data_IF_017866340521
#
_entry.id   IF_017866340521
#
_cell.length_a   1.000
_cell.length_b   1.000
_cell.length_c   1.000
_cell.angle_alpha   90.00
_cell.angle_beta   90.00
_cell.angle_gamma   90.00
#
_symmetry.space_group_name_H-M   'P 1'
#
loop_
_entity.id
_entity.type
_entity.pdbx_description
1 polymer ?
#
# COMPACT_ATOMS: atom_id res chain seq x y z
N UNK A 1 -6.54 -12.96 -3.08
CA UNK A 1 -6.20 -12.26 -3.29
C UNK A 1 -5.40 -11.55 -2.31
N UNK A 2 -4.05 -10.73 -3.30
CA UNK A 2 -3.24 -10.21 -2.35
C UNK A 2 -3.49 -8.53 -2.39
N UNK A 3 -2.92 -7.66 -1.72
CA UNK A 3 -3.40 -6.05 -2.06
C UNK A 3 -3.00 -5.25 -3.59
N UNK A 4 -2.04 -5.33 -4.35
CA UNK A 4 -1.96 -5.56 -5.49
C UNK A 4 -3.04 -5.79 -6.43
N UNK A 5 -3.43 -7.08 -6.40
CA UNK A 5 -4.27 -7.24 -7.25
C UNK A 5 -5.78 -7.05 -6.68
N UNK A 6 -6.22 -7.00 -5.40
CA UNK A 6 -7.23 -6.27 -4.75
C UNK A 6 -7.52 -4.55 -6.03
N UNK A 7 -6.12 -3.74 -5.75
CA UNK A 7 -6.41 -2.63 -6.69
C UNK A 7 -6.09 -2.67 -7.55
N UNK A 8 -5.89 -3.12 -8.67
CA UNK A 8 -6.05 -3.58 -9.68
C UNK A 8 -7.23 -3.94 -10.10
N UNK A 9 -7.71 -4.90 -9.84
CA UNK A 9 -9.21 -5.31 -9.87
C UNK A 9 -10.18 -3.96 -9.77
N UNK A 10 -9.96 -3.37 -8.47
CA UNK A 10 -11.02 -2.23 -8.21
C UNK A 10 -10.64 -0.99 -8.71
N UNK A 11 -9.33 -0.69 -9.56
CA UNK A 11 -9.33 0.36 -10.32
C UNK A 11 -9.49 -0.11 -11.74
N UNK A 12 -9.97 -1.08 -12.45
CA UNK A 12 -10.43 -1.22 -13.85
C UNK A 12 -12.02 -1.13 -13.36
N UNK A 13 -12.53 -1.83 -12.09
CA UNK A 13 -13.97 -1.58 -12.02
C UNK A 13 -14.43 -0.10 -11.95
N UNK A 14 -13.39 0.47 -11.09
CA UNK A 14 -13.76 1.73 -11.41
C UNK A 14 -13.79 2.71 -12.66
N UNK A 15 -12.90 2.60 -13.28
CA UNK A 15 -12.56 3.11 -14.62
C UNK A 15 -13.22 2.57 -15.53
N UNK A 16 -13.79 1.28 -15.71
CA UNK A 16 -14.97 0.98 -16.28
C UNK A 16 -16.60 1.48 -16.14
N UNK A 17 -16.83 2.51 -15.25
CA UNK A 17 -17.77 2.85 -15.47
C UNK A 17 -18.43 3.89 -16.67
N UNK A 18 -17.06 4.36 -17.17
CA UNK A 18 -16.78 5.47 -18.12
C UNK A 18 -16.12 5.16 -19.26
N UNK A 19 -15.25 3.90 -19.56
CA UNK A 19 -14.46 3.59 -19.98
C UNK A 19 -14.19 2.21 -20.24
N UNK A 20 -13.49 1.66 -21.65
CA UNK A 20 -13.42 0.34 -21.86
C UNK A 20 -12.05 -0.37 -21.18
N UNK A 21 -12.11 -1.01 -20.25
CA UNK A 21 -10.89 -0.91 -19.55
C UNK A 21 -10.37 -2.65 -20.43
N UNK A 22 -9.24 -3.07 -20.19
CA UNK A 22 -8.15 -4.14 -19.88
C UNK A 22 -7.43 -4.33 -18.40
N UNK A 23 -7.64 -5.64 -17.85
CA UNK A 23 -7.48 -6.11 -16.75
C UNK A 23 -6.47 -7.04 -17.20
N UNK A 24 -5.13 -6.68 -17.33
CA UNK A 24 -4.20 -7.66 -17.96
C UNK A 24 -2.96 -7.86 -16.98
N UNK A 25 -2.33 -9.33 -16.79
CA UNK A 25 -1.31 -9.65 -15.61
C UNK A 25 -0.07 -10.07 -15.90
N UNK A 26 1.35 -10.16 -15.65
CA UNK A 26 2.63 -10.78 -15.73
C UNK A 26 1.82 -12.40 -15.29
N UNK A 27 1.20 -12.69 -14.73
CA UNK A 27 1.14 -13.96 -13.55
C UNK A 27 0.51 -15.19 -14.80
N UNK A 28 -0.37 -14.60 -15.87
CA UNK A 28 -1.44 -15.20 -16.69
C UNK A 28 -2.79 -14.94 -16.41
N UNK A 29 -3.60 -15.63 -17.13
CA UNK A 29 -5.39 -14.90 -17.59
C UNK A 29 -6.26 -15.73 -16.52
N UNK A 30 -6.98 -15.50 -16.48
CA UNK A 30 -8.28 -16.15 -15.39
C UNK A 30 -9.19 -15.30 -15.35
N UNK A 31 -10.18 -15.23 -13.85
CA UNK A 31 -11.02 -14.60 -13.79
C UNK A 31 -10.57 -13.30 -12.25
N UNK A 32 -10.91 -12.33 -11.80
CA UNK A 32 -11.01 -11.53 -11.18
C UNK A 32 -11.95 -11.43 -9.77
N UNK A 33 -11.31 -12.90 -8.59
CA UNK A 33 -12.13 -12.65 -7.74
C UNK A 33 -13.07 -11.72 -6.83
N UNK A 34 -12.50 -10.38 -7.62
CA UNK A 34 -13.01 -9.49 -6.64
C UNK A 34 -14.39 -8.63 -7.04
N UNK A 35 -14.71 -8.96 -8.45
CA UNK A 35 -15.68 -8.49 -9.03
C UNK A 35 -15.96 -9.63 -10.59
N UNK A 36 -15.31 -10.31 -10.49
CA UNK A 36 -15.75 -11.34 -11.66
C UNK A 36 -15.11 -11.34 -12.96
N UNK A 37 -14.36 -9.71 -12.75
CA UNK A 37 -13.87 -9.81 -14.47
C UNK A 37 -12.52 -10.73 -15.20
N UNK A 38 -12.46 -10.38 -16.52
CA UNK A 38 -11.44 -11.42 -17.41
C UNK A 38 -10.26 -10.85 -16.91
N UNK A 39 -9.25 -11.38 -16.26
CA UNK A 39 -7.66 -10.98 -16.61
C UNK A 39 -7.15 -11.85 -17.87
N UNK A 40 -6.77 -11.21 -18.39
CA UNK A 40 -6.11 -11.03 -19.82
C UNK A 40 -4.46 -11.31 -19.59
N UNK A 41 -3.86 -12.35 -20.00
CA UNK A 41 -2.39 -12.41 -19.97
C UNK A 41 -1.31 -11.37 -20.39
N UNK A 42 0.05 -11.78 -20.26
CA UNK A 42 0.91 -10.67 -20.80
C UNK A 42 0.57 -10.43 -21.75
N UNK A 43 0.29 -11.19 -23.07
CA UNK A 43 -0.19 -10.66 -24.41
C UNK A 43 -1.34 -9.39 -24.66
N UNK A 44 -1.59 -9.21 -23.73
CA UNK A 44 -2.83 -7.82 -23.92
C UNK A 44 -2.05 -6.78 -23.18
N UNK A 45 -0.98 -6.82 -22.67
CA UNK A 45 -0.13 -5.59 -22.05
C UNK A 45 0.21 -5.05 -23.08
N UNK A 46 0.66 -5.22 -24.02
CA UNK A 46 0.54 -4.21 -25.58
C UNK A 46 0.15 -4.08 -26.54
N UNK A 47 -1.62 -4.28 -25.90
CA UNK A 47 -2.45 -4.00 -27.05
C UNK A 47 -2.78 -2.79 -27.49
N UNK A 48 -3.55 -2.04 -28.27
CA UNK A 48 -4.20 -0.99 -28.68
C UNK A 48 -4.84 -0.25 -27.75
N UNK A 49 -4.43 0.54 -26.92
CA UNK A 49 -5.22 1.36 -25.79
C UNK A 49 -4.60 2.77 -25.87
N UNK A 50 -5.88 3.60 -25.39
CA UNK A 50 -5.63 5.12 -25.65
C UNK A 50 -4.24 5.47 -24.10
N UNK A 51 -4.33 4.66 -23.19
CA UNK A 51 -3.70 5.02 -22.21
C UNK A 51 -3.84 3.81 -21.49
N UNK A 52 -2.35 3.49 -20.16
CA UNK A 52 -2.39 2.63 -19.16
C UNK A 52 -2.27 2.99 -18.01
N UNK A 53 -2.51 2.28 -16.82
CA UNK A 53 -2.10 1.61 -15.50
C UNK A 53 -1.56 0.83 -15.09
N UNK A 54 0.04 1.42 -14.69
CA UNK A 54 1.24 -0.08 -14.52
C UNK A 54 1.70 0.48 -12.98
N UNK A 55 1.50 -0.96 -12.48
CA UNK A 55 2.07 -1.55 -11.28
C UNK A 55 3.36 -2.01 -11.51
N UNK A 56 4.19 -2.44 -10.23
CA UNK A 56 5.25 -3.16 -10.05
C UNK A 56 6.20 -3.01 -11.42
N UNK A 57 6.32 -4.57 -11.82
CA UNK A 57 8.16 -4.08 -12.84
C UNK A 57 7.21 -4.79 -13.81
N UNK A 58 6.14 -4.14 -14.60
CA UNK A 58 5.98 -4.42 -15.80
C UNK A 58 6.71 -3.47 -17.18
N UNK A 59 6.85 -2.63 -17.05
CA UNK A 59 7.70 -1.99 -17.56
C UNK A 59 9.58 -2.22 -17.91
N UNK A 60 9.51 -2.84 -17.17
CA UNK A 60 11.28 -4.03 -17.66
C UNK A 60 11.12 -5.36 -17.99
N UNK A 61 9.48 -5.67 -18.00
CA UNK A 61 9.16 -6.82 -18.32
C UNK A 61 8.64 -6.65 -19.96
N UNK A 62 8.41 -5.45 -20.27
CA UNK A 62 7.41 -4.63 -21.45
C UNK A 62 8.30 -3.62 -21.91
N UNK A 63 9.46 -3.72 -22.71
CA UNK A 63 9.85 -2.94 -22.75
C UNK A 63 9.52 -1.54 -23.91
N UNK A 64 8.39 -2.18 -24.90
CA UNK A 64 7.61 -1.70 -25.78
C UNK A 64 6.42 -0.65 -25.34
N UNK A 65 6.17 -1.20 -24.19
CA UNK A 65 5.22 -0.43 -23.21
C UNK A 65 6.11 0.92 -22.88
N UNK A 66 7.23 0.51 -22.40
CA UNK A 66 7.92 1.70 -21.82
C UNK A 66 8.38 3.28 -23.33
N UNK A 67 8.47 2.34 -24.05
CA UNK A 67 9.30 2.91 -25.67
C UNK A 67 8.10 3.68 -26.15
N UNK A 68 6.65 3.43 -25.57
CA UNK A 68 5.62 3.60 -26.46
C UNK A 68 5.05 5.15 -26.13
N UNK A 69 4.37 5.56 -27.35
CA UNK A 69 3.79 7.31 -27.16
C UNK A 69 2.78 7.22 -25.99
N UNK A 70 1.97 6.17 -25.51
CA UNK A 70 0.80 5.75 -25.05
C UNK A 70 0.82 6.61 -23.20
N UNK A 71 -0.01 7.68 -22.76
CA UNK A 71 -0.07 7.71 -21.57
C UNK A 71 -0.22 6.77 -20.69
N UNK A 72 0.91 6.96 -19.82
CA UNK A 72 1.06 6.53 -18.78
C UNK A 72 0.92 6.61 -16.78
N UNK A 73 -0.03 5.88 -16.40
CA UNK A 73 -0.44 6.08 -15.29
C UNK A 73 0.35 5.26 -14.39
N UNK A 74 1.32 5.83 -13.26
CA UNK A 74 2.10 4.42 -12.54
C UNK A 74 1.49 4.52 -11.20
N UNK A 75 1.12 3.24 -10.61
CA UNK A 75 0.48 3.47 -9.40
C UNK A 75 1.64 2.90 -8.25
N UNK A 76 2.24 3.51 -7.24
CA UNK A 76 3.12 3.70 -6.71
C UNK A 76 2.55 3.58 -4.89
N UNK A 77 1.77 2.29 -4.69
CA UNK A 77 0.75 2.33 -3.94
C UNK A 77 1.48 1.92 -2.70
N UNK A 78 2.64 1.07 -2.74
CA UNK A 78 3.41 0.48 -2.15
C UNK A 78 4.95 0.80 -2.19
N UNK A 79 5.64 0.64 -0.61
CA UNK A 79 7.00 1.24 -0.58
C UNK A 79 7.96 0.23 -0.90
N UNK A 80 7.70 -0.67 -1.98
CA UNK A 80 8.37 -1.80 -2.12
C UNK A 80 10.33 -2.05 -1.73
N UNK A 81 10.65 -0.90 -2.32
CA UNK A 81 12.12 -1.04 -1.80
C UNK A 81 12.41 -0.52 -0.56
N UNK A 82 11.63 0.04 0.20
CA UNK A 82 11.66 0.00 1.86
C UNK A 82 11.36 -1.35 2.00
N UNK A 83 10.28 -2.14 1.93
CA UNK A 83 9.92 -3.19 1.80
C UNK A 83 11.00 -4.67 1.57
N UNK A 84 11.68 -4.24 1.06
CA UNK A 84 12.96 -5.12 0.01
C UNK A 84 14.15 -5.25 1.12
N UNK A 85 14.60 -3.92 2.04
CA UNK A 85 15.15 -3.93 3.56
C UNK A 85 15.27 -5.15 4.61
N UNK A 86 13.63 -5.68 5.07
CA UNK A 86 13.01 -6.47 5.36
C UNK A 86 12.74 -7.60 4.93
N UNK A 87 12.89 -8.18 3.97
CA UNK A 87 13.17 -9.40 2.94
C UNK A 87 13.78 -9.99 3.29
N UNK A 88 13.82 -11.19 4.17
CA UNK A 88 15.38 -12.40 4.56
C UNK A 88 16.31 -11.27 4.69
N UNK A 89 15.91 -11.30 6.30
CA UNK A 89 16.35 -10.76 7.48
C UNK A 89 18.04 -11.16 7.19
N UNK A 90 18.25 -12.46 7.58
CA UNK A 90 19.32 -13.22 7.58
C UNK A 90 20.26 -13.03 6.54
N UNK A 91 19.89 -13.07 5.27
CA UNK A 91 20.70 -12.85 3.61
C UNK A 91 20.64 -11.86 2.88
N UNK A 92 22.06 -11.38 3.73
CA UNK A 92 22.65 -10.02 2.63
C UNK A 92 22.39 -10.03 1.49
N UNK A 93 22.65 -11.08 0.73
CA UNK A 93 22.57 -10.72 -0.83
C UNK A 93 21.25 -11.10 -1.06
N UNK A 94 20.91 -11.81 -0.70
CA UNK A 94 19.38 -11.01 -1.45
C UNK A 94 18.24 -10.28 -1.18
N UNK A 95 19.03 -9.29 0.08
CA UNK A 95 18.30 -7.92 0.51
C UNK A 95 19.27 -7.03 -0.71
N UNK A 96 20.40 -7.16 -0.90
CA UNK A 96 20.99 -6.50 -1.89
C UNK A 96 20.48 -6.38 -2.94
N UNK A 97 20.51 -7.56 -3.99
CA UNK A 97 19.53 -7.74 -5.14
C UNK A 97 17.68 -7.76 -5.07
N UNK A 98 17.31 -7.67 -4.17
CA UNK A 98 15.97 -7.48 -3.94
C UNK A 98 15.72 -5.22 -3.69
N UNK A 99 16.93 -4.76 -3.05
CA UNK A 99 16.73 -3.39 -3.20
C UNK A 99 17.47 -2.82 -4.34
N UNK A 100 18.34 -3.75 -5.15
CA UNK A 100 18.54 -2.84 -6.87
C UNK A 100 17.62 -3.40 -7.67
N UNK A 101 16.92 -4.25 -7.61
CA UNK A 101 15.86 -4.32 -8.62
C UNK A 101 14.70 -3.79 -8.15
N UNK A 102 14.43 -3.33 -6.97
CA UNK A 102 13.44 -2.30 -6.72
C UNK A 102 13.93 -0.68 -7.50
N UNK A 103 15.23 -0.36 -6.71
CA UNK A 103 15.54 0.68 -7.05
C UNK A 103 15.39 0.64 -8.78
N UNK A 104 16.23 -0.03 -10.01
CA UNK A 104 15.97 -0.44 -10.87
C UNK A 104 14.31 0.03 -11.73
N UNK A 105 13.50 -0.50 -10.91
CA UNK A 105 12.36 -0.59 -11.57
C UNK A 105 11.51 0.61 -10.98
N UNK A 106 12.17 1.68 -10.08
CA UNK A 106 12.05 2.84 -9.85
C UNK A 106 12.58 3.86 -10.41
N UNK A 107 13.47 3.81 -11.37
CA UNK A 107 14.04 4.57 -11.93
C UNK A 107 13.55 4.57 -13.15
N UNK A 108 13.21 3.48 -13.85
CA UNK A 108 12.22 3.37 -14.88
C UNK A 108 11.43 4.17 -15.04
N UNK A 109 10.15 3.61 -14.09
CA UNK A 109 8.76 4.45 -13.94
C UNK A 109 9.14 5.82 -13.80
N UNK A 110 9.88 5.86 -12.81
CA UNK A 110 10.15 7.73 -12.64
C UNK A 110 10.28 8.39 -14.34
N UNK A 111 11.02 8.01 -14.67
CA UNK A 111 11.19 8.79 -15.97
C UNK A 111 10.77 8.54 -17.10
N UNK A 112 9.76 7.27 -16.90
CA UNK A 112 8.12 6.77 -18.17
C UNK A 112 7.26 7.38 -17.70
N UNK A 113 6.73 7.29 -16.43
CA UNK A 113 5.21 7.62 -16.37
C UNK A 113 5.05 8.94 -16.18
N UNK A 114 3.77 9.10 -16.88
CA UNK A 114 3.22 10.49 -17.14
C UNK A 114 2.34 11.49 -15.92
N UNK A 115 1.65 10.58 -15.39
CA UNK A 115 0.98 10.54 -13.76
C UNK A 115 1.48 9.22 -12.92
N UNK A 116 1.40 9.71 -11.37
CA UNK A 116 2.14 8.71 -10.50
C UNK A 116 0.63 8.80 -9.53
N UNK A 117 0.35 7.70 -9.01
CA UNK A 117 -0.43 8.04 -7.97
C UNK A 117 0.23 6.94 -6.51
N UNK A 118 -0.02 7.52 -5.13
CA UNK A 118 0.68 6.83 -3.94
C UNK A 118 -0.67 6.54 -3.21
N UNK A 119 -0.82 5.87 -1.73
CA UNK A 119 -1.66 5.29 -0.98
C UNK A 119 -1.82 6.27 0.13
N UNK A 120 -0.66 7.85 0.45
CA UNK A 120 -1.22 8.55 1.40
C UNK A 120 -0.42 10.00 1.29
N UNK A 121 -0.34 10.40 1.66
CA UNK A 121 0.68 11.96 1.55
C UNK A 121 1.88 11.57 2.35
N UNK A 122 1.96 10.68 3.37
CA UNK A 122 3.28 10.69 3.64
C UNK A 122 4.27 9.71 2.54
N UNK A 123 3.33 8.97 1.99
CA UNK A 123 4.33 8.18 0.43
C UNK A 123 4.13 9.32 -0.93
N UNK A 124 3.36 10.49 -0.66
CA UNK A 124 3.69 11.48 -2.02
C UNK A 124 4.95 12.13 -1.53
N UNK A 125 5.02 12.49 -0.47
CA UNK A 125 6.32 13.15 0.22
C UNK A 125 7.18 12.53 -0.59
N UNK A 126 7.62 11.59 -0.11
CA UNK A 126 8.68 10.37 -0.31
C UNK A 126 9.11 10.15 -1.69
N UNK A 127 7.38 10.05 -2.49
CA UNK A 127 7.55 9.62 -4.16
C UNK A 127 7.85 11.23 -4.93
N UNK A 128 7.88 12.34 -4.35
CA UNK A 128 8.11 13.69 -4.91
C UNK A 128 9.88 13.82 -4.60
N UNK A 129 10.33 13.09 -3.54
CA UNK A 129 11.72 12.91 -3.74
C UNK A 129 12.62 12.40 -4.84
N UNK A 130 11.82 11.35 -4.98
CA UNK A 130 11.91 10.39 -6.32
C UNK A 130 12.27 11.37 -7.05
N UNK A 131 11.13 11.54 -7.72
CA UNK A 131 10.57 12.28 -8.86
C UNK A 131 11.50 13.84 -8.99
N UNK A 132 12.02 14.26 -8.16
CA UNK A 132 12.87 15.30 -7.95
C UNK A 132 14.53 14.81 -8.22
N UNK A 133 15.04 13.89 -7.74
CA UNK A 133 16.13 12.85 -7.94
C UNK A 133 16.09 12.76 -9.56
N UNK A 134 14.83 12.02 -10.26
CA UNK A 134 14.58 11.71 -11.71
C UNK A 134 14.46 12.79 -12.62
N UNK A 135 14.66 14.38 -12.10
CA UNK A 135 14.51 15.41 -12.52
C UNK A 135 13.20 15.81 -13.18
N UNK A 136 12.07 15.20 -12.60
CA UNK A 136 10.41 15.53 -12.89
C UNK A 136 9.95 16.89 -12.01
N UNK A 137 10.45 16.88 -11.09
CA UNK A 137 10.46 18.36 -10.32
C UNK A 137 11.30 19.15 -11.23
N UNK A 138 10.67 20.39 -12.38
CA UNK A 138 11.27 21.34 -13.10
C UNK A 138 9.97 22.01 -13.36
N UNK A 139 10.38 23.38 -13.83
CA UNK A 139 9.81 24.35 -14.46
C UNK A 139 8.71 24.06 -14.96
N UNK A 140 8.24 23.08 -15.76
CA UNK A 140 7.48 22.75 -16.47
C UNK A 140 6.20 22.35 -15.89
N UNK A 141 6.69 21.16 -15.42
CA UNK A 141 5.51 20.41 -14.26
C UNK A 141 5.10 21.63 -13.15
N UNK A 142 5.89 22.38 -12.40
CA UNK A 142 5.64 23.38 -11.60
C UNK A 142 4.79 24.49 -12.15
N UNK A 143 4.90 24.82 -13.29
CA UNK A 143 4.44 25.65 -14.23
C UNK A 143 2.77 25.42 -14.13
N UNK A 144 2.46 24.09 -14.61
CA UNK A 144 1.74 23.09 -14.86
C UNK A 144 0.45 23.51 -13.34
N UNK A 145 1.44 22.98 -12.67
CA UNK A 145 0.69 23.04 -11.48
C UNK A 145 1.62 23.13 -9.97
N UNK A 146 1.82 23.98 -9.45
CA UNK A 146 2.73 24.22 -8.46
C UNK A 146 3.15 23.38 -7.02
N UNK A 147 2.00 22.36 -6.82
CA UNK A 147 2.20 21.34 -5.92
C UNK A 147 2.74 19.96 -6.20
N UNK A 148 2.78 20.05 -7.70
CA UNK A 148 2.75 18.90 -8.49
C UNK A 148 1.30 17.70 -8.83
N UNK A 149 0.24 18.09 -8.29
CA UNK A 149 -0.95 17.50 -8.45
C UNK A 149 -1.21 16.82 -9.96
N UNK A 150 -0.94 17.51 -10.85
CA UNK A 150 -1.15 17.47 -12.36
C UNK A 150 -0.09 15.73 -12.47
N UNK A 151 0.99 15.74 -11.45
CA UNK A 151 2.38 14.89 -11.93
C UNK A 151 1.62 13.79 -10.70
N UNK A 152 1.55 13.70 -9.64
CA UNK A 152 1.66 12.80 -8.73
C UNK A 152 0.30 12.86 -7.74
N UNK A 153 -0.37 12.29 -7.46
CA UNK A 153 -1.96 12.49 -6.63
C UNK A 153 -1.81 10.90 -5.41
N UNK A 154 -2.77 11.46 -4.41
CA UNK A 154 -3.09 10.40 -3.01
C UNK A 154 -4.30 9.72 -3.63
N UNK A 155 -4.33 8.57 -3.71
CA UNK A 155 -5.32 7.38 -4.25
C UNK A 155 -5.20 6.74 -3.20
N UNK A 156 -5.36 6.25 -1.75
CA UNK A 156 -5.82 5.36 -1.27
C UNK A 156 -6.36 3.99 -1.59
N UNK A 157 -5.94 3.02 -1.00
CA UNK A 157 -7.33 1.75 -0.89
C UNK A 157 -8.54 2.53 -0.64
N UNK A 158 -9.57 1.63 -1.22
CA UNK A 158 -10.89 2.20 -0.65
C UNK A 158 -11.55 0.88 -0.43
N UNK A 159 -12.79 1.57 0.32
CA UNK A 159 -12.77 0.04 0.87
C UNK A 159 -14.05 -0.25 0.08
N UNK A 160 -15.02 -1.36 0.17
CA UNK A 160 -16.23 -2.49 -0.44
C UNK A 160 -17.31 -1.64 0.47
N UNK A 161 -17.96 -1.16 -0.66
CA UNK A 161 -19.34 -0.95 -0.18
C UNK A 161 -19.89 -2.05 0.64
N UNK A 162 -20.75 -2.08 1.81
CA UNK A 162 -21.02 -3.08 2.28
C UNK A 162 -22.67 -2.82 2.34
N UNK A 163 -23.50 -3.48 2.07
CA UNK A 163 -24.88 -3.30 2.05
C UNK A 163 -25.57 -3.63 3.40
N UNK A 164 -25.97 -2.00 3.97
CA UNK A 164 -25.99 -2.16 5.48
C UNK A 164 -26.73 -3.13 6.13
N UNK A 165 -26.78 -3.21 7.66
CA UNK A 165 -27.33 -4.01 8.18
C UNK A 165 -28.48 -5.48 7.86
N UNK A 166 -27.73 -6.08 7.76
CA UNK A 166 -28.76 -7.77 6.82
C UNK A 166 -29.87 -7.57 8.32
N UNK A 167 -31.18 -7.50 8.25
CA UNK A 167 -32.11 -7.28 9.32
C UNK A 167 -32.22 -8.46 10.78
N UNK A 168 -31.54 -9.44 9.89
CA UNK A 168 -30.94 -10.25 11.36
C UNK A 168 -29.64 -11.10 11.17
N UNK A 169 -28.81 -10.35 11.56
CA UNK A 169 -27.09 -10.82 11.43
C UNK A 169 -27.16 -11.99 12.16
N UNK A 170 -27.68 -13.24 12.01
CA UNK A 170 -26.72 -14.49 12.83
C UNK A 170 -24.86 -14.13 12.13
N UNK A 171 -24.21 -13.34 13.25
CA UNK A 171 -22.89 -13.60 13.68
C UNK A 171 -22.22 -14.37 12.54
N UNK A 172 -21.34 -14.78 11.68
CA UNK A 172 -20.71 -15.49 10.94
C UNK A 172 -19.39 -15.85 12.30
N UNK A 173 -19.16 -17.15 12.11
CA UNK A 173 -18.52 -17.89 13.79
C UNK A 173 -17.08 -18.66 12.94
N UNK A 174 -16.96 -18.09 11.89
CA UNK A 174 -15.53 -19.00 10.75
C UNK A 174 -14.45 -19.40 12.09
N UNK A 175 -14.10 -18.93 12.83
CA UNK A 175 -12.76 -18.97 13.68
C UNK A 175 -13.39 -19.73 15.01
N UNK A 176 -14.38 -20.07 15.55
CA UNK A 176 -15.10 -20.38 16.56
C UNK A 176 -15.42 -21.82 15.87
N UNK A 177 -16.00 -22.13 14.53
CA UNK A 177 -16.13 -23.28 13.55
C UNK A 177 -15.12 -23.97 12.81
N UNK A 178 -13.39 -23.33 13.44
CA UNK A 178 -12.55 -23.72 12.80
C UNK A 178 -11.41 -24.24 14.40
N UNK A 179 -12.02 -23.88 15.09
CA UNK A 179 -10.96 -24.14 16.65
C UNK A 179 -11.85 -24.36 17.63
N UNK A 180 -12.54 -25.64 17.99
CA UNK A 180 -13.29 -26.39 18.68
C UNK A 180 -12.71 -25.70 20.34
N UNK A 181 -11.67 -25.01 20.47
CA UNK A 181 -11.04 -24.81 21.77
C UNK A 181 -11.41 -22.97 21.77
N UNK A 182 -11.97 -22.77 21.25
CA UNK A 182 -12.56 -21.21 21.34
C UNK A 182 -13.82 -21.56 21.45
N UNK A 183 -14.22 -20.85 22.46
CA UNK A 183 -15.91 -20.87 23.36
C UNK A 183 -16.56 -19.83 22.42
N UNK A 184 -17.84 -19.91 22.14
CA UNK A 184 -18.89 -18.77 21.80
C UNK A 184 -18.60 -17.67 22.62
N UNK A 185 -18.23 -17.21 23.65
CA UNK A 185 -18.21 -16.21 24.81
C UNK A 185 -16.67 -15.74 24.47
N UNK A 186 -15.80 -16.50 24.69
CA UNK A 186 -14.38 -16.11 24.73
C UNK A 186 -14.59 -14.70 23.49
N UNK A 187 -13.52 -14.01 24.09
CA UNK A 187 -12.92 -12.49 23.61
C UNK A 187 -11.90 -13.50 22.36
N UNK A 188 -12.26 -12.48 21.37
CA UNK A 188 -10.85 -12.96 20.06
C UNK A 188 -10.65 -12.02 19.67
N UNK A 189 -9.46 -11.98 19.95
CA UNK A 189 -8.56 -10.94 19.32
C UNK A 189 -7.93 -11.55 17.97
N UNK A 190 -8.27 -10.61 16.89
CA UNK A 190 -7.83 -11.36 15.34
C UNK A 190 -6.50 -10.02 14.57
N UNK A 191 -5.52 -11.01 14.33
CA UNK A 191 -4.43 -10.37 13.58
C UNK A 191 -4.98 -10.86 11.65
N UNK A 192 -5.54 -9.39 11.59
CA UNK A 192 -5.82 -9.88 9.48
C UNK A 192 -5.27 -9.90 8.94
N UNK A 193 -4.83 -10.70 8.30
CA UNK A 193 -3.66 -11.04 6.83
C UNK A 193 -2.41 -11.31 7.29
N UNK A 194 -1.63 -12.04 6.21
CA UNK A 194 -0.33 -12.30 6.20
C UNK A 194 1.10 -11.60 7.32
N UNK A 195 1.56 -12.54 7.92
CA UNK A 195 2.62 -11.88 8.69
C UNK A 195 4.08 -12.03 7.68
N UNK A 196 4.16 -10.46 8.20
CA UNK A 196 5.61 -9.63 7.22
C UNK A 196 6.89 -9.78 8.18
N UNK A 197 8.02 -9.34 7.82
CA UNK A 197 9.39 -9.25 8.48
C UNK A 197 9.17 -8.20 8.81
N UNK A 198 8.53 -6.99 8.39
CA UNK A 198 8.44 -5.38 8.86
C UNK A 198 7.66 -5.19 9.70
N UNK A 199 6.16 -6.28 10.33
CA UNK A 199 5.20 -6.40 11.38
C UNK A 199 5.92 -6.95 12.46
N UNK A 200 5.43 -6.66 13.84
CA UNK A 200 5.67 -7.18 15.17
C UNK A 200 4.46 -8.25 16.10
N UNK A 201 4.30 -9.22 14.93
CA UNK A 201 3.00 -10.18 15.31
C UNK A 201 3.70 -10.80 17.11
N UNK A 202 5.11 -10.48 17.38
CA UNK A 202 5.80 -11.15 18.20
C UNK A 202 5.88 -10.41 19.57
N UNK A 203 5.29 -8.89 19.38
CA UNK A 203 4.82 -8.18 21.11
C UNK A 203 3.72 -8.78 21.19
N UNK A 204 2.46 -8.74 20.24
CA UNK A 204 1.28 -9.25 20.37
C UNK A 204 1.18 -10.85 21.50
N UNK A 205 2.38 -11.97 20.65
CA UNK A 205 2.15 -12.35 21.30
C UNK A 205 2.83 -12.75 23.16
N UNK A 206 3.82 -11.82 23.16
CA UNK A 206 4.43 -11.33 24.77
C UNK A 206 3.67 -10.84 25.25
N UNK A 207 2.40 -10.17 24.70
CA UNK A 207 1.58 -9.48 25.76
C UNK A 207 0.54 -10.50 26.16
N UNK A 208 0.34 -11.62 25.73
CA UNK A 208 -0.80 -11.98 26.01
C UNK A 208 -0.87 -12.80 27.56
N UNK A 209 0.48 -12.88 28.12
CA UNK A 209 0.45 -13.32 29.34
C UNK A 209 -0.20 -12.18 30.21
N UNK A 210 -0.06 -10.66 30.39
CA UNK A 210 -0.73 -9.75 30.93
C UNK A 210 -2.25 -10.06 30.73
N UNK A 211 -2.83 -9.93 28.79
CA UNK A 211 -4.01 -10.09 28.96
C UNK A 211 -4.61 -11.21 29.55
N UNK A 212 -4.16 -12.45 29.88
CA UNK A 212 -4.62 -14.12 30.46
C UNK A 212 -4.67 -13.63 32.15
N UNK A 213 -3.69 -12.69 32.66
CA UNK A 213 -4.25 -12.59 34.05
C UNK A 213 -5.27 -12.23 34.28
N UNK A 214 -5.60 -10.95 33.35
CA UNK A 214 -7.32 -9.93 34.03
C UNK A 214 -8.65 -11.04 33.23
N UNK A 215 -8.22 -11.71 31.50
CA UNK A 215 -8.87 -12.28 31.13
C UNK A 215 -8.67 -13.69 29.99
N UNK A 216 -8.92 -15.03 30.86
CA UNK A 216 -8.13 -15.89 30.92
C UNK A 216 -8.75 -16.66 29.58
N UNK A 217 -10.15 -16.66 29.20
CA UNK A 217 -10.68 -16.97 28.24
C UNK A 217 -10.14 -16.37 27.05
N UNK A 218 -9.00 -15.24 26.83
CA UNK A 218 -9.02 -14.25 25.62
C UNK A 218 -7.98 -15.33 24.84
N UNK A 219 -8.69 -15.21 23.49
CA UNK A 219 -7.72 -16.10 21.82
C UNK A 219 -7.04 -14.99 21.25
N UNK A 220 -6.17 -15.17 20.92
CA UNK A 220 -5.40 -14.84 19.88
C UNK A 220 -5.50 -15.46 18.11
N UNK A 221 -5.87 -14.90 17.20
CA UNK A 221 -5.82 -15.72 15.95
C UNK A 221 -5.23 -14.83 14.79
N UNK A 222 -4.32 -15.46 14.61
CA UNK A 222 -3.76 -15.01 13.10
C UNK A 222 -4.27 -15.61 11.93
N UNK A 223 -4.77 -14.90 11.28
CA UNK A 223 -5.23 -15.34 9.39
C UNK A 223 -4.24 -14.74 8.94
N UNK A 224 -3.38 -15.68 8.73
CA UNK A 224 -1.74 -15.99 7.88
C UNK A 224 -1.66 -17.25 7.39
N UNK A 225 -2.74 -17.95 6.71
CA UNK A 225 -2.55 -19.03 6.13
C UNK A 225 -1.50 -18.32 4.67
N UNK A 226 -0.60 -19.84 4.28
CA UNK A 226 0.19 -19.78 3.02
C UNK A 226 -0.57 -19.18 2.21
N UNK A 227 0.27 -18.36 0.87
CA UNK A 227 -0.43 -17.72 -0.10
C UNK A 227 -0.23 -18.72 -1.04
N UNK A 228 -1.44 -18.71 -1.90
CA UNK A 228 -1.93 -20.06 -3.10
C UNK A 228 -1.11 -20.54 -3.94
N UNK A 229 -0.20 -19.14 -4.25
CA UNK A 229 1.18 -18.85 -5.24
C UNK A 229 2.15 -19.25 -4.60
N UNK A 230 2.61 -21.01 -4.94
CA UNK A 230 3.76 -21.14 -3.68
C UNK A 230 4.94 -19.92 -4.30
N UNK A 231 5.11 -19.26 -5.60
CA UNK A 231 6.35 -18.88 -5.69
C UNK A 231 6.39 -17.45 -5.00
N UNK A 232 5.13 -17.56 -3.87
CA UNK A 232 5.45 -16.07 -3.07
C UNK A 232 5.92 -16.60 -1.59
N UNK A 233 6.48 -17.20 -0.96
CA UNK A 233 7.62 -17.16 0.11
C UNK A 233 7.06 -16.98 1.40
N UNK A 234 6.70 -17.40 1.93
CA UNK A 234 6.39 -17.37 3.28
C UNK A 234 7.63 -16.56 4.37
N UNK A 235 7.58 -15.66 4.76
CA UNK A 235 7.94 -14.59 5.40
C UNK A 235 8.83 -15.50 6.77
N UNK A 236 9.74 -15.55 7.25
CA UNK A 236 10.56 -16.17 8.57
C UNK A 236 9.90 -15.75 9.89
N UNK A 237 9.29 -14.40 9.92
CA UNK A 237 8.43 -14.08 11.24
C UNK A 237 7.41 -14.78 11.23
N UNK A 238 6.71 -15.80 10.46
CA UNK A 238 5.82 -16.92 10.88
C UNK A 238 6.20 -17.35 11.85
N UNK A 239 6.87 -18.38 11.25
CA UNK A 239 7.88 -19.67 11.94
C UNK A 239 7.86 -19.17 13.25
N UNK A 240 9.28 -17.77 13.10
CA UNK A 240 9.16 -16.94 14.69
C UNK A 240 7.87 -16.65 15.58
N UNK A 241 6.78 -16.06 15.30
CA UNK A 241 5.84 -16.36 15.93
C UNK A 241 4.71 -17.60 16.54
N UNK A 242 5.41 -18.98 15.66
CA UNK A 242 4.82 -20.03 16.07
C UNK A 242 5.92 -20.32 17.41
N UNK A 243 7.09 -20.47 16.94
CA UNK A 243 7.94 -21.16 17.80
C UNK A 243 7.70 -20.17 18.98
N UNK A 244 7.53 -18.94 19.30
CA UNK A 244 7.20 -18.07 20.14
C UNK A 244 6.07 -18.16 21.07
N UNK A 245 5.00 -18.80 20.43
CA UNK A 245 3.75 -18.76 21.18
C UNK A 245 3.96 -20.59 21.43
N UNK A 246 4.48 -20.99 21.30
CA UNK A 246 5.29 -22.73 21.37
C UNK A 246 6.06 -22.57 22.68
N UNK A 247 6.66 -21.73 22.92
CA UNK A 247 7.39 -21.88 23.87
C UNK A 247 6.49 -20.65 25.08
N UNK A 248 6.11 -20.31 25.02
CA UNK A 248 5.37 -19.57 26.21
C UNK A 248 4.32 -20.39 26.65
N UNK A 249 4.08 -21.54 25.60
CA UNK A 249 2.77 -22.67 25.69
C UNK A 249 1.36 -21.86 25.62
N UNK A 250 1.31 -21.41 24.97
CA UNK A 250 0.18 -20.82 24.48
C UNK A 250 -0.64 -21.29 23.08
N UNK A 251 0.76 -21.70 22.12
CA UNK A 251 -0.03 -22.51 21.38
C UNK A 251 -0.86 -23.49 20.95
N UNK A 252 -1.86 -23.39 20.39
CA UNK A 252 -3.39 -23.85 20.28
C UNK A 252 -4.38 -24.57 21.95
N UNK A 253 -3.85 -23.26 22.40
CA UNK A 253 -4.55 -23.04 23.75
C UNK A 253 -5.12 -21.38 23.83
N UNK A 254 -4.53 -20.42 23.52
CA UNK A 254 -4.85 -18.43 23.54
C UNK A 254 -4.16 -18.45 22.43
N UNK A 255 -3.27 -19.45 21.51
CA UNK A 255 -2.62 -18.40 20.07
C UNK A 255 -3.23 -19.24 19.10
N UNK A 256 -3.78 -19.15 18.49
CA UNK A 256 -4.17 -20.27 16.89
C UNK A 256 -3.72 -19.27 15.37
N UNK A 257 -3.16 -20.25 14.64
CA UNK A 257 -2.91 -19.36 13.31
C UNK A 257 -3.60 -20.50 12.20
N UNK A 258 -4.47 -19.78 11.72
CA UNK A 258 -4.95 -20.45 10.32
C UNK A 258 -4.20 -20.91 9.45
N UNK A 259 -4.27 -22.08 8.88
CA UNK A 259 -2.80 -22.64 7.97
C UNK A 259 -3.28 -22.86 7.01
N UNK A 260 -4.52 -22.29 6.34
CA UNK A 260 -5.23 -22.09 4.92
C UNK A 260 -5.43 -21.03 4.72
N UNK A 261 -5.64 -20.45 3.44
CA UNK A 261 -5.93 -19.60 3.07
C UNK A 261 -7.08 -18.88 2.88
N UNK A 262 -7.43 -18.26 3.60
CA UNK A 262 -8.53 -17.38 3.47
C UNK A 262 -9.01 -16.44 2.44
N UNK A 263 -10.02 -17.02 1.81
CA UNK A 263 -10.54 -16.76 0.66
C UNK A 263 -10.95 -14.95 0.55
N UNK A 264 -11.08 -14.19 -0.47
CA UNK A 264 -10.84 -12.64 -0.03
C UNK A 264 -12.44 -12.42 0.14
N UNK A 265 -13.16 -13.15 -0.76
CA UNK A 265 -14.74 -12.46 -0.13
C UNK A 265 -15.58 -13.15 1.08
N UNK A 266 -14.32 -14.26 1.56
CA UNK A 266 -14.84 -14.75 3.26
C UNK A 266 -13.93 -13.69 4.24
N UNK A 267 -12.52 -12.98 3.93
CA UNK A 267 -12.26 -12.13 4.77
C UNK A 267 -12.80 -11.49 5.85
N UNK A 268 -14.28 -10.52 5.56
CA UNK A 268 -14.96 -9.83 6.31
C UNK A 268 -15.68 -10.53 7.57
N UNK A 269 -15.76 -12.02 7.29
CA UNK A 269 -16.91 -13.02 7.90
C UNK A 269 -15.70 -13.39 9.61
N UNK A 270 -14.63 -13.57 8.83
CA UNK A 270 -12.91 -14.08 9.82
C UNK A 270 -13.29 -13.24 10.43
N UNK A 271 -12.87 -11.59 10.33
CA UNK A 271 -12.77 -10.76 10.80
C UNK A 271 -13.57 -10.08 11.63
N UNK A 272 -15.59 -10.03 11.00
CA UNK A 272 -16.20 -9.82 12.31
C UNK A 272 -16.55 -11.05 13.49
N UNK A 273 -15.70 -12.13 12.85
CA UNK A 273 -16.39 -13.10 14.33
C UNK A 273 -15.57 -12.89 15.49
N UNK A 274 -14.62 -11.63 15.69
CA UNK A 274 -13.61 -11.18 16.77
C UNK A 274 -14.17 -9.87 17.73
N UNK A 275 -13.39 -10.31 18.53
CA UNK A 275 -13.99 -8.74 19.65
C UNK A 275 -13.09 -7.63 19.64
N UNK A 276 -11.80 -8.17 19.44
CA UNK A 276 -10.59 -6.72 18.67
C UNK A 276 -9.57 -7.59 17.46
N UNK A 277 -9.48 -5.90 17.21
CA UNK A 277 -8.35 -6.10 15.92
C UNK A 277 -7.27 -5.83 16.77
N UNK A 278 -6.01 -6.71 15.93
CA UNK A 278 -4.97 -6.06 16.23
C UNK A 278 -3.73 -6.29 14.99
N UNK A 279 -3.05 -5.27 15.36
CA UNK A 279 -1.70 -5.20 14.59
C UNK A 279 -0.67 -4.53 15.31
N UNK A 280 0.97 -4.64 15.08
CA UNK A 280 1.55 -3.93 15.46
C UNK A 280 2.83 -4.00 14.58
N UNK A 281 3.51 -2.71 14.49
CA UNK A 281 4.43 -2.38 13.61
C UNK A 281 5.63 -2.08 14.54
N UNK A 282 7.04 -2.04 13.76
CA UNK A 282 8.02 -2.08 14.11
C UNK A 282 8.37 -0.46 13.93
N UNK A 283 8.99 0.09 14.40
CA UNK A 283 9.25 1.75 14.18
C UNK A 283 10.83 1.59 13.15
N UNK A 284 10.45 1.90 11.79
CA UNK A 284 10.65 2.02 11.09
C UNK A 284 10.10 2.69 9.61
N UNK A 285 11.47 3.19 8.26
CA UNK A 285 10.51 3.81 7.66
C UNK A 285 9.05 3.16 7.23
N UNK A 286 9.33 2.40 6.78
CA UNK A 286 8.35 1.40 5.82
C UNK A 286 6.68 1.50 6.46
N UNK A 287 7.13 1.26 7.83
CA UNK A 287 5.76 1.72 8.88
C UNK A 287 5.31 3.12 8.61
N UNK A 288 5.75 4.05 8.18
CA UNK A 288 5.56 5.51 8.40
C UNK A 288 5.12 5.52 6.55
N UNK A 289 5.61 4.84 6.00
CA UNK A 289 4.72 5.35 4.54
C UNK A 289 3.87 3.95 3.94
N UNK A 290 3.49 3.10 5.08
CA UNK A 290 2.87 1.78 4.71
C UNK A 290 0.98 2.25 4.17
N UNK A 291 0.43 1.79 3.87
CA UNK A 291 -1.16 1.95 3.91
C UNK A 291 -1.82 0.31 4.21
N UNK A 292 -2.30 -0.13 5.32
CA UNK A 292 -2.41 -1.24 6.04
C UNK A 292 -3.48 -1.62 5.57
N UNK A 293 -3.96 -1.86 4.78
CA UNK A 293 -5.70 -2.75 3.79
C UNK A 293 -5.92 -3.72 4.82
N UNK A 294 -5.36 -4.07 5.54
CA UNK A 294 -5.98 -5.02 6.68
C UNK A 294 -6.81 -4.19 7.80
N UNK A 295 -6.56 -2.76 7.82
CA UNK A 295 -7.22 -2.07 8.53
C UNK A 295 -8.77 -1.52 8.26
N UNK A 296 -8.65 -1.39 6.97
CA UNK A 296 -9.63 -1.09 5.72
C UNK A 296 -10.95 -2.53 6.78
N UNK A 297 -10.60 -3.82 6.69
CA UNK A 297 -11.38 -4.27 6.78
C UNK A 297 -11.75 -4.78 7.93
N UNK A 298 -11.02 -4.20 9.05
CA UNK A 298 -11.32 -3.90 10.98
C UNK A 298 -12.31 -2.55 10.71
N UNK A 299 -12.52 -1.06 10.06
CA UNK A 299 -13.23 -0.50 9.91
C UNK A 299 -14.44 -0.58 9.27
N UNK A 300 -14.59 -1.68 8.22
CA UNK A 300 -15.93 -2.47 7.45
C UNK A 300 -16.61 -3.07 8.01
N UNK A 301 -15.94 -3.73 9.16
CA UNK A 301 -17.27 -4.78 9.74
C UNK A 301 -17.31 -3.58 11.30
N UNK A 302 -16.47 -2.37 11.53
CA UNK A 302 -16.77 -1.88 12.56
C UNK A 302 -15.80 -2.79 13.99
N UNK A 303 -14.83 -3.16 13.58
CA UNK A 303 -14.07 -3.78 14.78
C UNK A 303 -12.92 -2.80 15.50
N UNK A 304 -13.35 -2.70 16.81
CA UNK A 304 -12.46 -1.64 17.41
C UNK A 304 -10.92 -2.77 17.36
N UNK A 305 -10.41 -1.37 17.10
CA UNK A 305 -8.67 -1.56 16.93
C UNK A 305 -7.34 -1.37 18.03
N UNK A 306 -6.90 -1.91 18.43
CA UNK A 306 -5.41 -2.02 19.01
C UNK A 306 -3.91 -1.96 18.00
N UNK A 307 -3.29 -0.81 17.62
CA UNK A 307 -2.55 -0.78 17.08
C UNK A 307 -1.37 -0.20 17.85
N UNK A 308 -0.05 -0.20 17.18
CA UNK A 308 1.08 0.81 17.49
C UNK A 308 1.27 1.90 16.75
N UNK A 309 1.46 2.75 17.14
CA UNK A 309 2.05 4.29 16.38
C UNK A 309 3.12 4.42 15.35
N UNK A 310 2.61 4.87 14.53
CA UNK A 310 3.51 5.28 12.98
C UNK A 310 2.83 4.56 11.46
N UNK A 311 2.30 4.17 11.66
CA UNK A 311 1.32 3.80 10.69
C UNK A 311 0.11 4.83 10.13
N UNK A 312 0.11 5.49 9.07
CA UNK A 312 -0.64 6.39 8.61
C UNK A 312 -2.58 6.33 8.80
N UNK A 313 -2.86 5.14 8.56
CA UNK A 313 -4.38 4.32 8.99
C UNK A 313 -4.57 4.21 10.05
N UNK A 314 -3.39 3.85 11.14
CA UNK A 314 -3.40 3.50 12.43
C UNK A 314 -4.01 4.27 13.38
N UNK A 315 -3.02 5.68 12.64
CA UNK A 315 -2.84 7.15 13.22
C UNK A 315 -4.70 7.56 12.87
N UNK A 316 -4.89 7.43 11.73
CA UNK A 316 -5.99 7.96 11.38
C UNK A 316 -7.19 7.31 12.38
N UNK A 317 -7.46 6.01 12.37
CA UNK A 317 -8.28 5.73 12.96
C UNK A 317 -8.54 6.08 14.62
N UNK A 318 -6.87 6.22 15.00
CA UNK A 318 -6.87 6.84 16.83
C UNK A 318 -7.53 8.13 16.53
N UNK A 319 -7.34 8.88 15.42
CA UNK A 319 -7.78 10.01 15.87
C UNK A 319 -9.52 10.17 15.65
N UNK A 320 -9.86 9.48 14.84
CA UNK A 320 -10.96 9.16 14.68
C UNK A 320 -11.85 8.17 15.95
N UNK A 321 -11.24 8.02 16.87
CA UNK A 321 -11.98 6.66 17.97
C UNK A 321 -12.26 5.44 17.52
N UNK A 322 -11.59 5.04 16.76
CA UNK A 322 -11.80 3.52 16.07
C UNK A 322 -11.02 2.60 16.30
N UNK A 323 -9.64 3.21 16.89
CA UNK A 323 -8.34 2.44 17.59
C UNK A 323 -7.95 3.14 18.42
N UNK A 324 -7.21 2.23 19.45
CA UNK A 324 -6.14 2.38 20.66
C UNK A 324 -5.20 2.34 20.13
N UNK A 325 -3.94 3.61 20.27
CA UNK A 325 -2.80 3.21 20.02
C UNK A 325 -1.83 2.99 21.38
N UNK A 326 -0.84 1.70 21.24
CA UNK A 326 -0.16 1.38 22.93
C UNK A 326 0.77 1.29 22.30
N UNK A 327 2.26 1.66 23.42
CA UNK A 327 3.27 1.79 23.34
C UNK A 327 3.99 -0.08 23.16
N UNK A 328 5.29 0.07 22.65
CA UNK A 328 5.60 -0.97 21.88
C UNK A 328 6.36 -1.99 23.19
N UNK A 329 6.00 -1.95 24.12
CA UNK A 329 6.28 -3.16 25.09
C UNK A 329 5.52 -4.00 25.22
N UNK A 330 5.61 -4.86 25.85
CA UNK A 330 4.46 -6.37 26.06
C UNK A 330 3.88 -6.14 26.71
N UNK A 331 4.18 -5.07 28.19
CA UNK A 331 3.22 -4.66 28.84
C UNK A 331 2.28 -3.79 29.31
N UNK A 332 2.68 -2.79 28.11
CA UNK A 332 1.48 -1.36 27.85
C UNK A 332 1.05 -1.71 27.31
N UNK A 333 1.12 -2.85 26.03
CA UNK A 333 0.19 -3.46 24.35
C UNK A 333 -0.79 -4.04 25.45
N UNK A 334 -0.30 -5.05 26.39
CA UNK A 334 -1.39 -5.79 27.10
C UNK A 334 -2.16 -5.49 28.12
N UNK A 335 -1.88 -4.30 28.70
CA UNK A 335 -2.57 -3.54 29.34
C UNK A 335 -3.59 -2.87 28.86
N UNK A 336 -3.64 -2.17 27.36
CA UNK A 336 -4.06 -1.65 26.90
C UNK A 336 -5.46 -2.78 26.16
N UNK A 337 -4.89 -4.23 25.64
CA UNK A 337 -5.79 -5.00 25.14
C UNK A 337 -6.63 -5.07 26.67
N UNK A 338 -6.18 -5.35 27.59
CA UNK A 338 -7.22 -5.97 28.83
C UNK A 338 -8.09 -5.27 29.10
N UNK A 339 -8.11 -3.58 29.32
CA UNK A 339 -8.62 -3.35 29.46
C UNK A 339 -10.01 -2.60 28.68
N UNK A 340 -9.78 -2.97 27.19
CA UNK A 340 -10.56 -2.85 26.04
C UNK A 340 -11.41 -4.37 26.19
N UNK A 341 -10.86 -5.38 26.28
CA UNK A 341 -11.79 -6.76 26.61
C UNK A 341 -13.00 -6.55 27.43
N UNK A 342 -12.44 -5.84 28.67
CA UNK A 342 -14.00 -6.04 29.13
C UNK A 342 -14.49 -4.76 29.39
N UNK A 343 -14.56 -3.81 28.14
CA UNK A 343 -15.26 -2.60 27.96
C UNK A 343 -16.50 -2.44 26.87
N UNK A 344 -17.11 -2.89 27.09
CA UNK A 344 -18.44 -3.56 26.21
C UNK A 344 -19.13 -1.90 25.65
N UNK A 345 -18.82 -0.87 26.54
CA UNK A 345 -19.42 0.55 26.43
C UNK A 345 -18.17 1.15 25.30
N UNK A 346 -16.89 0.65 25.63
CA UNK A 346 -15.82 1.30 24.67
C UNK A 346 -15.54 0.61 23.61
N UNK A 347 -15.96 -1.02 23.51
CA UNK A 347 -15.59 -1.34 22.04
C UNK A 347 -17.27 -0.74 21.48
N UNK A 348 -18.44 -0.47 21.95
CA UNK A 348 -19.22 -0.24 20.80
C UNK A 348 -19.03 0.93 20.29
N UNK A 349 -18.79 2.08 20.92
CA UNK A 349 -18.19 3.43 20.54
C UNK A 349 -17.05 3.18 19.29
N UNK A 350 -16.31 2.55 19.61
CA UNK A 350 -14.96 2.85 18.62
C UNK A 350 -15.34 1.63 17.12
N UNK A 351 -16.69 0.93 17.66
CA UNK A 351 -17.22 -0.18 16.46
C UNK A 351 -17.87 1.27 15.67
N UNK A 352 -18.74 2.14 16.62
CA UNK A 352 -19.27 2.88 15.71
C UNK A 352 -18.54 4.26 15.15
N UNK A 353 -17.21 4.47 15.38
CA UNK A 353 -16.36 5.08 14.93
C UNK A 353 -15.88 4.66 13.50
N UNK A 354 -15.35 3.42 13.94
CA UNK A 354 -14.89 2.57 12.53
C UNK A 354 -15.64 2.62 11.50
N UNK A 355 -17.24 2.23 11.55
CA UNK A 355 -18.03 2.28 10.35
C UNK A 355 -18.74 3.91 10.01
N UNK A 356 -18.18 4.62 10.58
CA UNK A 356 -18.44 6.01 10.41
C UNK A 356 -17.34 6.49 9.41
N UNK A 357 -16.04 6.32 9.94
CA UNK A 357 -14.55 6.38 8.97
C UNK A 357 -14.64 5.90 7.35
N UNK A 358 -15.66 4.67 7.28
CA UNK A 358 -15.34 3.99 6.16
C UNK A 358 -15.99 4.41 5.04
N UNK A 359 -16.86 5.05 6.07
CA UNK A 359 -18.21 5.57 4.98
C UNK A 359 -17.32 6.74 3.72
N UNK A 360 -16.62 7.29 4.03
CA UNK A 360 -15.67 8.16 3.67
C UNK A 360 -14.42 7.27 2.30
N UNK A 361 -14.63 6.22 2.43
CA UNK A 361 -13.37 5.63 1.90
C UNK A 361 -14.02 4.80 0.56
N UNK A 362 -14.95 5.11 0.02
CA UNK A 362 -15.46 4.52 -1.35
C UNK A 362 -13.80 4.75 -2.22
N UNK A 363 -13.61 3.54 -3.23
CA UNK A 363 -12.78 3.27 -4.27
C UNK A 363 -13.15 4.14 -5.34
N UNK A 364 -14.64 4.89 -5.54
CA UNK A 364 -15.06 5.91 -6.37
C UNK A 364 -14.54 7.62 -5.61
N UNK A 365 -14.48 7.62 -4.80
CA UNK A 365 -13.69 8.56 -3.88
C UNK A 365 -11.88 8.72 -3.93
N UNK A 366 -11.55 7.56 -3.27
CA UNK A 366 -10.32 7.60 -3.34
C UNK A 366 -9.77 7.70 -5.16
N UNK A 367 -9.85 6.65 -5.82
CA UNK A 367 -9.82 6.97 -7.21
C UNK A 367 -9.66 8.03 -8.11
N UNK A 368 -10.41 8.97 -7.56
CA UNK A 368 -11.04 10.51 -8.16
C UNK A 368 -9.80 10.96 -8.76
N UNK A 369 -8.53 11.19 -8.63
CA UNK A 369 -7.23 11.88 -9.19
C UNK A 369 -7.14 10.74 -10.79
N UNK A 370 -7.27 9.37 -10.26
CA UNK A 370 -7.10 8.77 -11.70
C UNK A 370 -8.12 8.75 -12.38
N UNK A 371 -9.23 9.13 -11.86
CA UNK A 371 -10.62 9.04 -13.00
C UNK A 371 -10.58 9.97 -13.83
N UNK A 372 -10.06 10.95 -12.85
CA UNK A 372 -9.95 12.61 -13.94
C UNK A 372 -8.94 12.64 -14.17
N UNK A 373 -7.66 12.24 -14.34
CA UNK A 373 -6.93 11.93 -15.48
C UNK A 373 -6.92 11.12 -16.54
N UNK A 374 -7.69 10.10 -16.10
CA UNK A 374 -8.34 8.98 -17.06
C UNK A 374 -9.23 9.83 -18.13
N UNK A 375 -9.67 10.61 -18.07
CA UNK A 375 -11.01 11.51 -19.25
C UNK A 375 -10.16 12.02 -19.97
N UNK A 376 -8.93 12.45 -20.23
CA UNK A 376 -8.41 13.17 -21.27
C UNK A 376 -6.34 12.69 -20.86
N UNK A 377 -5.96 11.45 -21.04
CA UNK A 377 -4.63 11.42 -20.58
C UNK A 377 -4.02 11.70 -21.41
N UNK A 378 -3.09 12.33 -20.91
CA UNK A 378 -1.93 12.98 -21.98
C UNK A 378 -0.38 12.55 -21.42
N UNK A 379 0.53 12.57 -21.86
CA UNK A 379 2.09 12.83 -22.22
C UNK A 379 2.50 13.36 -20.94
N UNK A 380 2.76 13.34 -19.67
CA UNK A 380 3.71 14.93 -18.89
C UNK A 380 4.42 15.57 -19.73
N UNK A 381 3.96 17.08 -19.37
CA UNK A 381 4.66 18.43 -19.71
C UNK A 381 6.04 18.16 -20.25
N UNK A 382 6.34 17.89 -18.83
CA UNK A 382 8.21 17.73 -19.03
C UNK A 382 9.12 16.21 -19.93
N UNK A 383 7.81 15.31 -20.68
CA UNK A 383 8.43 13.95 -21.52
C UNK A 383 9.50 14.59 -22.26
N UNK A 384 9.45 15.47 -23.03
CA UNK A 384 10.35 15.85 -24.18
C UNK A 384 11.14 16.83 -23.86
N UNK A 385 11.30 16.65 -22.06
CA UNK A 385 12.71 17.67 -21.84
C UNK A 385 13.94 17.19 -21.99
N UNK A 386 15.03 17.47 -22.92
CA UNK A 386 15.70 16.79 -22.66
C UNK A 386 16.17 16.47 -20.91
N UNK A 387 17.32 15.57 -20.81
CA UNK A 387 17.91 15.08 -19.51
C UNK A 387 18.99 15.59 -19.48
N UNK A 388 19.76 15.95 -18.77
CA UNK A 388 21.27 15.78 -18.58
C UNK A 388 21.41 14.62 -17.96
N UNK A 389 22.65 13.65 -18.21
CA UNK A 389 23.23 12.40 -17.70
C UNK A 389 23.87 12.59 -16.68
N UNK A 390 23.91 14.06 -15.83
CA UNK A 390 24.54 14.64 -14.86
C UNK A 390 26.32 14.36 -15.00
N UNK A 391 26.77 13.65 -15.86
CA UNK A 391 28.14 12.74 -15.73
C UNK A 391 28.79 13.82 -16.58
N UNK A 392 28.32 14.69 -17.45
CA UNK A 392 29.00 15.52 -18.28
C UNK A 392 28.93 16.98 -18.48
N UNK A 393 29.74 17.88 -17.59
CA UNK A 393 29.28 19.41 -17.85
C UNK A 393 29.28 20.12 -18.97
N UNK A 394 29.65 19.60 -19.97
CA UNK A 394 29.59 20.00 -21.34
C UNK A 394 28.14 19.43 -22.47
N UNK A 395 27.42 18.70 -21.72
CA UNK A 395 25.84 18.21 -21.76
C UNK A 395 25.32 19.08 -21.42
N UNK A 396 25.27 19.22 -20.27
CA UNK A 396 24.49 20.14 -19.27
C UNK A 396 24.68 21.87 -20.13
N UNK A 397 25.73 22.15 -20.69
CA UNK A 397 25.41 23.11 -21.17
C UNK A 397 25.25 23.50 -23.00
N UNK A 398 25.07 22.17 -23.69
CA UNK A 398 24.51 21.31 -25.18
C UNK A 398 22.77 21.64 -24.46
N UNK A 399 22.42 20.54 -23.81
CA UNK A 399 20.65 20.80 -22.83
C UNK A 399 20.34 22.16 -22.48
N UNK A 400 21.73 23.34 -21.77
CA UNK A 400 20.37 24.39 -22.11
C UNK A 400 20.74 25.05 -23.39
N UNK A 401 21.55 24.90 -24.02
CA UNK A 401 21.47 25.78 -25.01
C UNK A 401 19.89 25.31 -26.31
N UNK A 402 20.18 23.86 -25.96
CA UNK A 402 19.08 23.62 -27.03
C UNK A 402 17.79 23.69 -26.26
N UNK A 403 17.63 23.79 -24.48
CA UNK A 403 15.99 24.25 -24.26
C UNK A 403 15.92 25.62 -24.16
N UNK A 404 16.82 26.75 -24.48
CA UNK A 404 16.82 27.98 -25.01
C UNK A 404 16.08 28.81 -26.21
N UNK A 405 16.81 27.59 -26.97
CA UNK A 405 16.66 26.76 -28.60
C UNK A 405 15.41 27.26 -28.84
N UNK A 406 14.74 25.89 -28.22
CA UNK A 406 13.30 25.65 -27.69
C UNK A 406 11.92 26.17 -27.77
N UNK A 407 12.33 27.31 -26.34
CA UNK A 407 11.29 28.18 -25.46
C UNK A 407 11.91 29.31 -26.39
N UNK A 408 12.95 30.06 -26.86
CA UNK A 408 12.91 31.34 -27.48
C UNK A 408 13.60 31.76 -29.06
N UNK A 409 13.90 30.51 -29.31
CA UNK A 409 14.90 31.17 -30.53
C UNK A 409 16.38 31.74 -30.09
N UNK A 410 17.09 31.70 -31.66
CA UNK A 410 18.51 32.04 -31.37
C UNK A 410 19.14 33.44 -30.80
N UNK A 411 18.10 34.48 -30.43
CA UNK A 411 18.44 35.30 -30.26
C UNK A 411 18.14 35.91 -28.01
N UNK A 412 17.38 34.72 -27.99
CA UNK A 412 17.34 34.93 -26.32
C UNK A 412 19.30 34.29 -25.61
N UNK A 413 19.57 32.87 -26.62
CA UNK A 413 20.57 32.21 -26.20
C UNK A 413 21.88 32.80 -26.48
N UNK A 414 21.68 34.18 -27.61
CA UNK A 414 23.17 34.80 -27.54
C UNK A 414 23.02 36.02 -26.70
N UNK A 415 21.92 36.61 -26.16
CA UNK A 415 21.83 37.76 -24.92
C UNK A 415 22.32 37.59 -23.97
N UNK A 416 21.68 35.81 -23.21
CA UNK A 416 21.72 35.21 -22.41
C UNK A 416 23.86 35.03 -22.39
N UNK A 417 24.07 34.60 -23.45
CA UNK A 417 25.41 34.18 -23.67
C UNK A 417 26.52 35.46 -22.97
N UNK A 418 25.79 36.87 -23.94
CA UNK A 418 26.81 37.98 -24.06
C UNK A 418 26.87 38.48 -22.36
N UNK A 419 25.35 38.55 -21.33
CA UNK A 419 25.20 38.36 -20.36
C UNK A 419 26.14 37.70 -18.93
N UNK A 420 25.89 36.69 -19.43
CA UNK A 420 26.82 35.73 -18.77
C UNK A 420 28.86 35.42 -18.74
N UNK A 421 28.98 36.12 -20.54
CA UNK A 421 30.71 36.77 -20.30
C UNK A 421 30.79 37.61 -19.55
N UNK A 422 29.65 39.16 -19.80
CA UNK A 422 30.00 40.00 -18.88
C UNK A 422 30.33 40.13 -17.55
N UNK A 423 29.59 39.13 -17.12
CA UNK A 423 29.66 38.99 -15.42
C UNK A 423 30.87 38.12 -15.01
N UNK A 424 31.53 37.47 -16.06
CA UNK A 424 32.41 36.41 -15.37
C UNK A 424 34.10 37.46 -16.18
N UNK A 425 33.71 38.65 -16.84
CA UNK A 425 35.29 39.17 -17.26
C UNK A 425 34.91 40.92 -17.03
N UNK A 426 34.19 41.20 -16.00
CA UNK A 426 33.88 42.39 -16.00
C UNK A 426 34.12 42.67 -14.38
N UNK A 427 35.46 42.34 -13.69
CA UNK A 427 35.96 43.11 -12.76
C UNK A 427 37.61 43.53 -13.24
#
# INVERSE_FOLDING_TARGET
>A
MAGPAIRAANIARVLSEDHDVTLASLAGSGTSPVDGRSVFGPEAITGNYDAAVVQGSVLLRHPDLAESSMPLAIDWFDPFHVEALHRGAGDRIRRIDGIDGANVTLREQAERGDFFLCSNDEQRNHWLGWLAAAGRLNERTHDEHPLFESLIASAPFGAEHQPGPRSNPVRPTPIRNMFSAIGLHDPVMVWAGGLHDWLDPLLVINSMPTVLEENPDTRLVFLAGPHPNTSIETMGIRGEAIALARQKRLFGRHVFFVNQWVEYHERLAWVADATIGVIADQLHLESRLSHRTRLLDHLIVGLPTVTTEGDPMGTAMVEAGAAVAADRTEHAFGTVLASLINNDQRLGEMGRSARAMVASLSWEDTLRPLVEWAKDPKPAVDRKRPRSDGSNPLGRVGDRIKLHLDDGGAKQVLQRGFDAGKRRFGR
#
